data_IF_396724651270
#
_entry.id   IF_396724651270
#
_cell.length_a   1.000
_cell.length_b   1.000
_cell.length_c   1.000
_cell.angle_alpha   90.00
_cell.angle_beta   90.00
_cell.angle_gamma   90.00
#
_symmetry.space_group_name_H-M   'P 1'
#
loop_
_entity.id
_entity.type
_entity.pdbx_description
1 polymer ?
#
# COMPACT_ATOMS: atom_id res chain seq x y z
N UNK A 1 -2.41 -30.91 6.13
CA UNK A 1 -2.68 -29.17 6.43
C UNK A 1 -1.94 -28.26 6.50
N UNK A 2 -1.26 -27.95 5.37
CA UNK A 2 -0.68 -26.91 5.11
C UNK A 2 -1.06 -25.65 5.61
N UNK A 3 -0.86 -24.66 6.85
CA UNK A 3 -1.63 -23.43 7.50
C UNK A 3 -1.16 -22.52 5.94
N UNK A 4 -2.19 -22.45 5.51
CA UNK A 4 -2.30 -20.97 4.37
C UNK A 4 -1.99 -19.66 5.22
N UNK A 5 -0.81 -19.54 5.63
CA UNK A 5 0.09 -18.27 5.74
C UNK A 5 -0.83 -17.01 5.27
N UNK A 6 -1.26 -16.00 5.32
CA UNK A 6 -1.23 -14.96 4.65
C UNK A 6 0.23 -14.97 3.79
N UNK A 7 0.05 -14.49 2.75
CA UNK A 7 1.62 -14.18 1.74
C UNK A 7 1.47 -12.42 1.83
N UNK A 8 2.41 -12.35 2.44
CA UNK A 8 2.55 -10.67 2.49
C UNK A 8 4.04 -10.95 2.00
N UNK A 9 4.10 -9.93 0.85
CA UNK A 9 5.23 -10.09 0.17
C UNK A 9 5.71 -9.15 -0.89
N UNK A 10 6.78 -8.17 -0.48
CA UNK A 10 7.24 -7.73 -2.05
C UNK A 10 7.59 -8.49 -3.12
N UNK A 11 6.85 -8.42 -4.30
CA UNK A 11 6.68 -9.52 -5.61
C UNK A 11 8.30 -9.87 -5.76
N UNK A 12 8.63 -11.09 -5.67
CA UNK A 12 10.21 -11.15 -6.57
C UNK A 12 9.79 -11.52 -8.11
N UNK A 13 11.16 -11.86 -9.15
CA UNK A 13 10.60 -12.19 -10.20
C UNK A 13 10.09 -13.27 -10.29
N UNK A 14 10.10 -14.61 -9.59
CA UNK A 14 9.29 -15.54 -9.77
C UNK A 14 8.11 -15.38 -9.18
N UNK A 15 7.43 -14.60 -8.99
CA UNK A 15 6.01 -14.27 -8.70
C UNK A 15 5.31 -13.78 -9.51
N UNK A 16 5.83 -12.72 -10.81
CA UNK A 16 5.51 -12.19 -11.93
C UNK A 16 4.52 -13.29 -12.76
N UNK A 17 4.56 -14.66 -12.64
CA UNK A 17 3.38 -15.42 -13.18
C UNK A 17 2.40 -15.41 -12.64
N UNK A 18 2.31 -15.17 -11.26
CA UNK A 18 0.76 -14.99 -10.24
C UNK A 18 0.68 -13.78 -10.49
N UNK A 19 1.10 -12.97 -10.32
CA UNK A 19 0.19 -11.45 -11.07
C UNK A 19 -0.31 -11.54 -12.33
N UNK A 20 -0.04 -12.15 -13.05
CA UNK A 20 -0.56 -11.91 -14.76
C UNK A 20 -1.47 -13.05 -14.61
N UNK A 21 -1.54 -14.17 -13.60
CA UNK A 21 -2.58 -15.00 -13.32
C UNK A 21 -3.98 -13.98 -12.96
N UNK A 22 -3.63 -13.33 -11.76
CA UNK A 22 -4.39 -12.82 -11.23
C UNK A 22 -5.01 -11.53 -11.91
N UNK A 23 -4.09 -10.51 -12.67
CA UNK A 23 -4.51 -9.78 -13.49
C UNK A 23 -5.50 -9.84 -14.78
N UNK A 24 -4.68 -11.54 -15.36
CA UNK A 24 -5.89 -12.00 -16.27
C UNK A 24 -7.37 -12.59 -15.66
N UNK A 25 -7.49 -13.11 -14.72
CA UNK A 25 -8.49 -13.50 -13.91
C UNK A 25 -9.25 -11.97 -13.41
N UNK A 26 -9.04 -10.99 -13.16
CA UNK A 26 -9.47 -10.50 -12.72
C UNK A 26 -9.27 -8.98 -13.53
N UNK A 27 -10.05 -9.10 -14.80
CA UNK A 27 -9.75 -7.37 -15.67
C UNK A 27 -10.10 -6.22 -15.19
N UNK A 28 -10.84 -6.21 -14.07
CA UNK A 28 -11.49 -4.88 -14.34
C UNK A 28 -10.83 -4.70 -12.05
N UNK A 29 -10.13 -4.64 -12.19
CA UNK A 29 -9.92 -4.35 -10.64
C UNK A 29 -10.48 -3.23 -10.40
N UNK A 30 -10.32 -3.40 -8.70
CA UNK A 30 -11.61 -1.94 -8.19
C UNK A 30 -10.16 -0.65 -7.79
N UNK A 31 -10.58 0.24 -7.43
CA UNK A 31 -9.22 0.94 -6.54
C UNK A 31 -9.84 1.05 -5.08
N UNK A 32 -9.32 1.77 -4.07
CA UNK A 32 -9.51 2.77 -2.86
C UNK A 32 -8.61 3.55 -2.59
N UNK A 33 -8.18 4.79 -2.30
CA UNK A 33 -7.71 5.50 -1.62
C UNK A 33 -7.91 6.37 -0.34
N UNK A 34 -6.62 5.67 0.79
CA UNK A 34 -6.71 6.31 1.96
C UNK A 34 -5.63 7.34 2.02
N UNK A 35 -5.82 8.19 2.97
CA UNK A 35 -4.79 9.38 3.39
C UNK A 35 -4.77 9.45 4.70
N UNK A 36 -3.33 9.14 4.96
CA UNK A 36 -2.82 9.82 6.21
C UNK A 36 -2.23 10.75 6.43
N UNK A 37 -2.65 11.67 7.49
CA UNK A 37 -2.31 13.02 7.53
C UNK A 37 -1.05 13.23 8.70
N UNK A 38 0.26 13.55 8.33
CA UNK A 38 1.00 14.03 8.99
C UNK A 38 0.95 14.57 10.31
N UNK A 39 1.55 14.30 11.18
CA UNK A 39 1.50 15.85 12.34
C UNK A 39 2.50 15.89 12.97
N UNK A 40 2.70 16.81 13.24
CA UNK A 40 4.28 17.57 14.29
C UNK A 40 4.95 16.31 14.76
N UNK A 41 6.15 15.66 14.55
CA UNK A 41 7.07 14.97 15.09
C UNK A 41 6.14 13.26 15.54
N UNK A 42 5.55 12.70 14.67
CA UNK A 42 5.11 11.68 14.73
C UNK A 42 5.83 11.10 13.20
N UNK A 43 6.79 9.88 13.95
CA UNK A 43 6.99 9.04 13.40
C UNK A 43 6.94 7.88 12.75
N UNK A 44 5.50 7.41 13.44
CA UNK A 44 4.65 6.59 13.17
C UNK A 44 3.20 6.72 12.90
N UNK A 45 2.54 6.80 11.96
CA UNK A 45 1.10 7.18 11.53
C UNK A 45 0.46 6.03 11.20
N UNK A 46 -0.53 5.63 11.88
CA UNK A 46 -1.33 4.54 11.94
C UNK A 46 -2.14 4.44 10.36
N UNK A 47 -2.69 3.44 10.25
CA UNK A 47 -3.14 3.40 8.81
C UNK A 47 -5.19 3.48 9.17
N UNK A 48 -5.78 4.00 8.76
CA UNK A 48 -7.00 4.40 9.55
C UNK A 48 -7.95 2.97 9.33
N UNK A 49 -8.57 2.34 10.43
CA UNK A 49 -8.86 0.98 10.59
C UNK A 49 -9.96 1.27 9.64
N UNK A 50 -10.00 -0.15 8.98
CA UNK A 50 -11.24 -0.07 7.31
C UNK A 50 -11.12 -1.54 7.75
N UNK A 51 -12.72 -1.89 8.06
CA UNK A 51 -12.84 -3.71 7.77
C UNK A 51 -13.20 -3.79 6.42
N UNK A 52 -13.18 -2.73 5.59
CA UNK A 52 -13.13 -2.83 4.40
C UNK A 52 -12.53 -3.89 3.44
N UNK A 53 -11.31 -4.17 3.82
CA UNK A 53 -10.93 -5.19 3.38
C UNK A 53 -11.11 -6.75 4.02
N UNK A 54 -11.64 -6.79 4.81
CA UNK A 54 -12.25 -8.32 5.41
C UNK A 54 -12.36 -9.19 4.49
N UNK A 55 -13.40 -8.85 3.34
CA UNK A 55 -13.84 -9.78 2.37
C UNK A 55 -13.07 -9.46 0.80
N UNK A 56 -12.04 -8.52 0.71
CA UNK A 56 -11.37 -8.82 -0.19
C UNK A 56 -10.07 -9.31 -0.72
N UNK A 57 -9.50 -9.58 -1.83
CA UNK A 57 -8.23 -9.75 -2.17
C UNK A 57 -7.20 -8.37 -2.73
N UNK A 58 -6.34 -7.44 -1.88
CA UNK A 58 -5.47 -6.78 -2.28
C UNK A 58 -4.58 -7.68 -3.42
N UNK A 59 -4.07 -6.47 -4.56
CA UNK A 59 -3.61 -7.15 -5.64
C UNK A 59 -2.34 -5.79 -5.56
N UNK A 60 -2.37 -4.97 -5.27
CA UNK A 60 -1.31 -3.98 -5.21
C UNK A 60 -1.90 -3.08 -3.74
N UNK A 61 -0.14 -1.96 -3.62
CA UNK A 61 -0.27 -0.71 -3.33
C UNK A 61 0.07 -0.09 -4.41
N UNK A 62 0.08 1.25 -4.33
CA UNK A 62 0.41 2.74 -5.38
C UNK A 62 0.83 3.60 -4.35
N UNK A 63 1.82 4.68 -4.40
CA UNK A 63 1.73 5.68 -3.83
C UNK A 63 2.23 6.95 -4.67
N UNK A 64 1.25 7.92 -4.55
CA UNK A 64 1.46 9.36 -5.28
C UNK A 64 2.46 10.66 -4.81
N UNK A 65 3.27 10.60 -4.98
CA UNK A 65 4.56 11.39 -4.26
C UNK A 65 4.31 12.67 -4.62
N UNK A 66 4.61 14.07 -3.91
CA UNK A 66 4.72 15.09 -4.28
C UNK A 66 5.86 15.19 -5.45
N UNK A 67 5.00 15.90 -6.31
CA UNK A 67 5.76 16.43 -7.71
C UNK A 67 7.46 17.60 -6.95
N UNK A 68 8.26 17.86 -8.12
CA UNK A 68 9.14 18.78 -7.63
C UNK A 68 8.90 20.42 -7.37
N UNK A 69 7.69 20.51 -7.99
CA UNK A 69 6.99 22.09 -8.06
C UNK A 69 6.67 22.19 -6.82
N UNK A 70 5.65 21.03 -5.78
CA UNK A 70 5.02 21.31 -4.70
C UNK A 70 3.81 21.55 -4.50
N UNK A 71 3.62 21.41 -6.00
CA UNK A 71 1.59 21.56 -6.85
C UNK A 71 0.80 20.85 -6.36
N UNK A 72 1.63 19.42 -6.06
CA UNK A 72 0.43 18.09 -6.18
C UNK A 72 -0.08 18.01 -5.03
N UNK A 73 -1.64 17.67 -4.78
CA UNK A 73 -1.87 17.38 -3.54
C UNK A 73 -3.27 16.52 -3.33
N UNK A 74 -3.16 16.19 -2.43
CA UNK A 74 -3.89 14.84 -1.87
C UNK A 74 -5.70 14.80 -2.16
N UNK A 75 -6.72 14.00 -2.80
CA UNK A 75 -7.97 14.07 -2.80
C UNK A 75 -8.89 15.30 -1.67
N UNK A 76 -7.84 15.04 -0.64
CA UNK A 76 -8.47 16.29 0.32
C UNK A 76 -7.87 17.86 0.36
N UNK A 77 -6.88 17.88 -0.50
CA UNK A 77 -6.48 19.30 -0.66
C UNK A 77 -4.83 19.44 0.01
N UNK A 78 -3.86 18.03 0.80
CA UNK A 78 -3.18 18.83 1.32
C UNK A 78 -2.30 18.12 0.44
N UNK A 79 -0.89 19.07 0.77
CA UNK A 79 0.38 18.40 0.10
C UNK A 79 0.67 17.08 0.27
N UNK A 80 1.34 16.56 -0.58
CA UNK A 80 1.65 15.30 -1.01
C UNK A 80 3.25 14.76 -0.32
N UNK A 81 3.58 13.82 0.25
CA UNK A 81 4.93 13.67 0.80
C UNK A 81 6.15 13.71 -0.69
N UNK A 82 7.09 14.00 -0.48
CA UNK A 82 8.29 14.18 -1.13
C UNK A 82 8.65 12.76 -1.02
N UNK A 83 9.63 12.56 -2.17
CA UNK A 83 10.19 11.15 -2.64
C UNK A 83 11.20 11.14 -1.64
N UNK A 84 11.83 12.19 -1.61
CA UNK A 84 13.12 11.80 -0.02
C UNK A 84 12.54 11.60 1.16
N UNK A 85 11.22 12.22 1.91
CA UNK A 85 10.62 11.34 2.70
C UNK A 85 10.07 10.25 2.61
N UNK A 86 9.12 9.63 1.42
CA UNK A 86 8.70 8.42 0.94
C UNK A 86 10.28 7.45 0.82
N UNK A 87 11.53 7.55 0.38
CA UNK A 87 12.65 6.76 0.39
C UNK A 87 13.29 6.51 1.77
N UNK A 88 12.55 7.22 2.93
CA UNK A 88 12.63 6.47 4.35
C UNK A 88 11.71 6.33 5.20
N UNK A 89 10.77 5.73 4.51
CA UNK A 89 9.53 5.72 4.85
C UNK A 89 9.32 3.83 4.93
N UNK A 90 8.32 3.49 5.58
CA UNK A 90 8.00 2.25 5.68
C UNK A 90 6.67 1.45 5.84
N UNK A 91 6.23 0.85 5.28
CA UNK A 91 4.89 0.40 5.88
C UNK A 91 4.97 -1.29 6.41
N UNK A 92 4.44 -1.04 7.39
CA UNK A 92 4.68 -2.36 7.96
C UNK A 92 2.55 -2.49 8.63
N UNK A 93 2.60 -4.43 7.71
CA UNK A 93 1.28 -4.55 7.79
C UNK A 93 1.25 -5.71 8.92
N UNK A 94 0.22 -5.31 9.96
CA UNK A 94 -0.22 -6.43 10.81
C UNK A 94 -1.41 -7.68 10.46
N UNK A 95 -1.16 -8.90 11.00
CA UNK A 95 -2.02 -9.43 11.29
C UNK A 95 -2.71 -9.66 12.32
N UNK A 96 -4.04 -9.79 12.52
CA UNK A 96 -5.22 -10.00 13.62
C UNK A 96 -4.38 -10.53 14.73
N UNK A 97 -4.43 -9.89 15.77
CA UNK A 97 -3.72 -10.13 17.18
C UNK A 97 -1.93 -9.59 17.49
N UNK A 98 -1.28 -8.90 16.70
CA UNK A 98 0.45 -8.84 16.66
C UNK A 98 0.85 -8.99 15.49
N UNK A 99 1.08 -9.92 14.97
CA UNK A 99 2.33 -10.35 14.06
C UNK A 99 2.57 -9.44 13.29
N UNK A 100 3.69 -9.01 13.34
CA UNK A 100 4.00 -7.94 12.00
C UNK A 100 4.40 -9.10 10.90
N UNK A 101 3.88 -8.48 10.07
CA UNK A 101 3.69 -9.63 8.46
C UNK A 101 5.51 -9.04 7.55
N UNK A 102 5.26 -8.01 7.87
CA UNK A 102 6.31 -6.87 7.16
C UNK A 102 6.67 -5.84 7.07
N UNK A 103 7.94 -4.88 6.93
CA UNK A 103 8.04 -3.71 6.93
C UNK A 103 8.54 -3.89 5.51
N UNK A 104 7.64 -3.46 4.94
CA UNK A 104 7.87 -2.92 3.31
C UNK A 104 8.48 -1.15 3.01
N UNK A 105 9.85 -0.82 2.17
CA UNK A 105 9.88 0.51 1.98
C UNK A 105 8.98 0.86 1.09
N UNK A 106 8.74 2.16 1.80
CA UNK A 106 7.70 3.34 0.34
C UNK A 106 7.86 3.64 -1.01
N UNK A 107 9.22 3.71 -1.31
CA UNK A 107 10.18 3.80 -1.98
C UNK A 107 9.35 2.89 -3.14
N UNK A 108 9.44 1.97 -2.88
CA UNK A 108 9.28 0.52 -4.01
C UNK A 108 7.37 0.65 -4.85
N UNK A 109 6.73 0.98 -3.92
CA UNK A 109 5.39 1.54 -4.16
C UNK A 109 4.91 3.11 -5.08
N UNK A 110 6.18 3.38 -5.20
CA UNK A 110 5.71 4.82 -6.01
C UNK A 110 5.79 4.42 -7.40
N UNK A 111 4.03 5.27 -7.88
CA UNK A 111 4.13 5.18 -9.35
C UNK A 111 4.04 6.47 -9.81
N UNK A 112 4.73 6.84 -10.48
CA UNK A 112 4.32 8.66 -11.51
C UNK A 112 4.07 8.00 -12.68
N UNK A 113 2.90 8.13 -13.29
CA UNK A 113 2.61 7.78 -14.37
C UNK A 113 3.10 8.60 -15.38
N UNK A 114 3.05 10.05 -14.86
CA UNK A 114 4.07 10.53 -15.71
C UNK A 114 5.36 10.78 -16.32
N UNK A 115 6.38 9.99 -15.62
CA UNK A 115 7.53 9.80 -15.39
C UNK A 115 8.19 8.01 -16.04
N UNK A 116 7.87 7.59 -16.29
CA UNK A 116 8.05 6.20 -16.55
C UNK A 116 8.59 5.40 -15.39
N UNK A 117 9.18 5.56 -14.10
CA UNK A 117 9.97 5.55 -12.93
C UNK A 117 8.88 4.14 -12.62
N UNK A 118 8.83 3.02 -12.94
CA UNK A 118 8.05 2.07 -12.64
C UNK A 118 7.59 1.67 -10.95
N UNK A 119 6.88 2.21 -10.73
CA UNK A 119 6.28 1.40 -9.57
C UNK A 119 5.29 0.67 -10.05
N UNK A 120 5.12 -0.91 -10.84
CA UNK A 120 4.32 -1.62 -11.52
C UNK A 120 3.21 -2.14 -9.93
N UNK A 121 1.88 -2.20 -10.36
CA UNK A 121 0.85 -2.39 -9.79
C UNK A 121 0.85 -3.49 -8.60
N UNK A 122 2.36 -4.70 -8.74
CA UNK A 122 2.62 -5.75 -8.47
C UNK A 122 3.59 -5.94 -7.38
N UNK A 123 3.36 -5.02 -5.85
CA UNK A 123 4.28 -5.18 -5.00
C UNK A 123 3.87 -5.69 -4.22
N UNK A 124 2.30 -5.65 -3.62
CA UNK A 124 1.83 -6.62 -2.55
C UNK A 124 0.57 -7.24 -2.94
N UNK A 125 0.88 -8.61 -2.51
CA UNK A 125 -0.59 -9.43 -2.72
C UNK A 125 -1.14 -9.94 -0.59
N UNK A 126 -2.30 -9.35 -0.65
CA UNK A 126 -2.84 -9.78 0.73
C UNK A 126 -3.85 -10.82 0.34
N UNK A 127 -3.36 -12.01 0.71
CA UNK A 127 -4.82 -13.34 0.23
C UNK A 127 -5.62 -12.72 1.59
N UNK A 128 -5.30 -13.16 3.03
CA UNK A 128 -5.89 -13.01 4.11
C UNK A 128 -5.17 -12.36 5.44
N UNK A 129 -6.16 -11.85 6.24
CA UNK A 129 -5.54 -11.55 8.06
C UNK A 129 -5.25 -10.56 8.52
N UNK A 130 -5.55 -9.48 6.72
CA UNK A 130 -5.02 -8.24 6.78
C UNK A 130 -5.58 -7.85 7.95
N UNK A 131 -4.97 -6.80 9.11
CA UNK A 131 -5.60 -5.61 10.30
C UNK A 131 -5.15 -4.36 10.02
N UNK A 132 -5.70 -3.40 8.94
CA UNK A 132 -5.76 -2.06 9.68
C UNK A 132 -5.38 -1.39 10.78
N UNK A 133 -5.95 -1.85 11.80
CA UNK A 133 -6.06 -1.40 13.18
C UNK A 133 -4.86 -1.23 14.02
N UNK A 134 -3.93 -2.06 13.50
CA UNK A 134 -2.20 -2.23 14.08
C UNK A 134 -1.29 -2.09 13.20
N UNK A 135 -1.80 -1.80 11.98
CA UNK A 135 -0.72 -1.55 10.20
C UNK A 135 -0.87 0.08 10.51
N UNK A 136 0.80 0.41 9.88
CA UNK A 136 1.24 1.91 9.95
C UNK A 136 2.04 2.31 9.40
N UNK A 137 2.46 3.22 8.78
CA UNK A 137 3.96 3.86 8.33
C UNK A 137 4.91 4.47 9.35
N UNK A 138 6.06 3.91 9.09
CA UNK A 138 6.90 4.19 9.89
C UNK A 138 8.32 5.35 8.89
N UNK A 139 8.71 5.83 9.92
CA UNK A 139 9.66 7.11 9.38
C UNK A 139 11.12 6.66 9.99
N UNK A 140 12.02 6.49 9.34
CA UNK A 140 13.12 5.91 9.82
C UNK A 140 14.35 6.90 10.61
N UNK A 141 14.01 8.46 9.63
CA UNK A 141 15.51 9.34 10.17
C UNK A 141 14.55 10.68 10.60
N UNK A 142 13.21 10.95 10.16
CA UNK A 142 12.75 12.13 10.58
C UNK A 142 11.46 12.03 10.40
N UNK A 143 10.46 12.87 11.44
CA UNK A 143 8.94 12.96 11.04
C UNK A 143 8.58 13.72 9.89
N UNK A 144 8.10 13.41 8.56
CA UNK A 144 7.57 14.10 7.74
C UNK A 144 7.04 15.63 8.17
N UNK A 145 6.93 16.45 7.18
CA UNK A 145 6.34 17.62 7.28
C UNK A 145 4.78 17.75 7.73
N UNK A 146 4.67 18.84 8.42
CA UNK A 146 3.22 19.05 8.95
C UNK A 146 2.26 19.20 8.03
N UNK A 147 1.55 18.69 8.35
CA UNK A 147 -0.36 18.57 7.42
C UNK A 147 0.12 18.41 6.16
N UNK A 148 1.11 17.48 5.45
CA UNK A 148 0.90 16.68 4.51
C UNK A 148 0.10 15.40 4.39
N UNK A 149 -0.20 14.46 3.29
CA UNK A 149 -0.79 13.60 3.19
C UNK A 149 0.19 12.47 2.73
N UNK A 150 0.16 10.79 2.93
CA UNK A 150 0.47 10.02 2.45
C UNK A 150 -1.14 9.24 1.86
N UNK A 151 -0.68 9.49 0.38
CA UNK A 151 -2.00 9.03 -0.27
C UNK A 151 -1.82 7.65 -1.00
N UNK A 152 -2.17 6.20 -0.25
CA UNK A 152 -2.28 5.15 -0.22
C UNK A 152 -3.36 3.86 -1.01
N UNK A 153 -3.38 4.24 -2.42
CA UNK A 153 -4.27 3.43 -3.50
C UNK A 153 -4.10 2.08 -3.47
N UNK A 154 -5.00 1.32 -2.85
CA UNK A 154 -5.15 -0.22 -2.88
C UNK A 154 -5.61 -0.43 -3.76
N UNK A 155 -5.07 -1.34 -4.37
CA UNK A 155 -5.91 -2.17 -5.70
C UNK A 155 -6.38 -3.31 -5.16
N UNK A 156 -7.92 -3.66 -5.70
CA UNK A 156 -8.38 -4.93 -5.20
C UNK A 156 -9.40 -5.50 -5.62
N UNK A 157 -10.42 -6.79 -4.97
CA UNK A 157 -11.17 -7.66 -6.28
C UNK A 157 -11.64 -7.98 -4.85
N UNK A 158 -12.93 -8.46 -4.89
CA UNK A 158 -13.94 -9.42 -4.05
C UNK A 158 -13.32 -10.80 -3.72
N UNK A 159 -13.47 -11.56 -2.92
CA UNK A 159 -12.36 -12.85 -2.62
C UNK A 159 -13.60 -13.86 -3.13
N UNK A 160 -15.22 -13.10 -3.34
CA UNK A 160 -15.98 -14.15 -3.64
C UNK A 160 -16.46 -13.85 -5.41
N UNK A 161 -15.41 -12.89 -5.85
CA UNK A 161 -15.31 -13.18 -7.30
C UNK A 161 -14.99 -13.93 -8.37
N UNK A 162 -14.14 -15.31 -7.39
CA UNK A 162 -13.89 -16.42 -7.71
C UNK A 162 -15.03 -16.88 -8.62
N UNK A 163 -14.78 -17.27 -10.19
CA UNK A 163 -14.94 -17.94 -11.31
C UNK A 163 -14.01 -19.07 -11.31
N UNK A 164 -14.10 -20.08 -11.03
CA UNK A 164 -13.33 -21.45 -11.36
C UNK A 164 -13.54 -21.17 -12.63
N UNK A 165 -12.03 -22.10 -13.53
CA UNK A 165 -11.04 -22.54 -13.86
C UNK A 165 -9.84 -23.60 -13.83
#
# INVERSE_FOLDING_TARGET
MTQNRPRVGLLQNSDVPVVDAYLREYPIPYSTTMEIVTGNSNQKLFLPDISFFEDKYVLGMFIRPQNGGGTRYSKNGRLLISNDELANAFLTITQSGSIVCEDLPLESFIQDPFNGGGGKYSQLIIDRGFSTSNSYVRFSNAAPGNNKAVELNWVWVYRNAYCVM
#
